data_IF_644902255810
#
_entry.id   IF_644902255810
#
_cell.length_a   1.000
_cell.length_b   1.000
_cell.length_c   1.000
_cell.angle_alpha   90.00
_cell.angle_beta   90.00
_cell.angle_gamma   90.00
#
_symmetry.space_group_name_H-M   'P 1'
#
loop_
_entity.id
_entity.type
_entity.pdbx_description
1 polymer ?
#
# COMPACT_ATOMS: atom_id res chain seq x y z
N UNK A 1 5.72 -4.59 8.61
CA UNK A 1 4.95 -5.81 8.66
C UNK A 1 4.57 -5.93 10.12
N UNK A 2 3.23 -6.68 10.96
CA UNK A 2 3.13 -7.46 11.80
C UNK A 2 3.55 -8.92 11.39
N UNK A 3 4.20 -9.68 12.60
CA UNK A 3 3.98 -11.18 12.64
C UNK A 3 3.42 -11.63 12.11
N UNK A 4 1.95 -11.44 12.30
CA UNK A 4 1.03 -12.52 12.01
C UNK A 4 0.77 -12.06 10.18
N UNK A 5 1.06 -10.66 9.99
CA UNK A 5 0.69 -10.35 8.11
C UNK A 5 2.30 -11.40 7.35
N UNK A 6 3.16 -11.42 8.02
CA UNK A 6 4.74 -12.21 7.68
C UNK A 6 4.32 -14.11 7.47
N UNK A 7 3.57 -14.01 8.47
CA UNK A 7 3.24 -16.03 8.69
C UNK A 7 2.43 -15.93 7.77
N UNK A 8 1.00 -15.07 7.64
CA UNK A 8 -0.07 -15.53 6.35
C UNK A 8 0.22 -15.01 5.34
N UNK A 9 1.70 -14.42 4.57
CA UNK A 9 1.93 -14.66 3.07
C UNK A 9 2.93 -15.88 3.41
N UNK A 10 3.67 -16.52 4.48
CA UNK A 10 4.23 -17.58 4.26
C UNK A 10 3.60 -18.72 4.18
N UNK A 11 2.19 -18.87 4.80
CA UNK A 11 1.31 -19.80 4.54
C UNK A 11 0.72 -19.65 3.41
N UNK A 12 0.61 -18.38 2.58
CA UNK A 12 0.17 -18.31 1.57
C UNK A 12 0.61 -18.58 0.41
N UNK A 13 1.48 -19.04 0.11
CA UNK A 13 3.00 -19.37 -0.47
C UNK A 13 3.00 -20.95 -0.72
N UNK A 14 2.97 -21.73 0.45
CA UNK A 14 2.74 -22.74 0.51
C UNK A 14 1.29 -23.93 -0.12
N UNK A 15 0.44 -22.89 -0.59
CA UNK A 15 -0.94 -23.19 -0.93
C UNK A 15 -0.81 -23.64 -2.43
N UNK A 16 -1.59 -24.55 -2.91
CA UNK A 16 -1.51 -24.67 -4.73
C UNK A 16 -1.85 -23.60 -5.20
N UNK A 17 -1.70 -23.46 -6.68
CA UNK A 17 -1.80 -22.08 -7.19
C UNK A 17 -3.89 -22.03 -7.27
N UNK A 18 -4.44 -22.73 -7.80
CA UNK A 18 -5.89 -22.87 -7.61
C UNK A 18 -6.64 -22.49 -6.11
N UNK A 19 -6.23 -22.46 -4.76
CA UNK A 19 -6.11 -22.53 -3.61
C UNK A 19 -5.74 -20.86 -3.02
N UNK A 20 -4.63 -20.49 -4.04
CA UNK A 20 -3.69 -19.25 -4.03
C UNK A 20 -5.24 -18.42 -4.65
N UNK A 21 -5.45 -18.66 -5.49
CA UNK A 21 -6.27 -17.56 -6.50
C UNK A 21 -7.64 -18.04 -5.49
N UNK A 22 -8.31 -18.92 -4.94
CA UNK A 22 -9.61 -18.54 -4.15
C UNK A 22 -9.40 -17.69 -2.96
N UNK A 23 -7.88 -17.69 -2.21
CA UNK A 23 -7.96 -16.64 -1.49
C UNK A 23 -7.35 -15.26 -1.44
N UNK A 24 -7.38 -14.83 -2.86
CA UNK A 24 -6.67 -13.35 -3.12
C UNK A 24 -7.71 -13.03 -3.87
N UNK A 25 -9.02 -13.75 -3.81
CA UNK A 25 -10.20 -13.48 -4.46
C UNK A 25 -11.19 -13.10 -2.93
N UNK A 26 -10.69 -13.53 -1.97
CA UNK A 26 -11.73 -13.66 -0.94
C UNK A 26 -11.01 -12.41 -0.01
N UNK A 27 -9.63 -12.27 0.14
CA UNK A 27 -8.65 -11.03 0.17
C UNK A 27 -9.40 -9.55 -0.30
N UNK A 28 -9.39 -9.93 -1.36
CA UNK A 28 -9.77 -8.90 -2.30
C UNK A 28 -10.93 -8.39 -2.10
N UNK A 29 -12.66 -9.08 -1.93
CA UNK A 29 -13.52 -9.15 -1.54
C UNK A 29 -13.38 -8.44 0.27
N UNK A 30 -12.82 -8.92 0.68
CA UNK A 30 -12.86 -8.03 2.13
C UNK A 30 -12.42 -6.64 1.63
N UNK A 31 -11.73 -6.17 1.07
CA UNK A 31 -10.56 -5.27 1.05
C UNK A 31 -11.55 -4.04 0.39
N UNK A 32 -11.70 -5.13 -0.84
CA UNK A 32 -13.26 -3.77 -1.39
C UNK A 32 -14.66 -3.61 -0.20
N UNK A 33 -14.48 -4.00 0.22
CA UNK A 33 -16.24 -4.18 1.65
C UNK A 33 -15.53 -3.18 2.46
N UNK A 34 -13.98 -3.25 3.02
CA UNK A 34 -13.51 -2.02 4.19
C UNK A 34 -13.27 -0.84 3.55
N UNK A 35 -12.72 -0.83 2.22
CA UNK A 35 -12.09 0.21 1.27
C UNK A 35 -12.77 0.38 -0.59
N UNK A 36 -13.69 0.51 -0.18
CA UNK A 36 -14.47 0.29 -1.77
C UNK A 36 -13.93 1.14 -2.59
N UNK A 37 -13.28 2.47 -2.54
CA UNK A 37 -12.67 2.84 -3.36
C UNK A 37 -11.12 3.06 -3.66
N UNK A 38 -10.55 2.14 -2.61
CA UNK A 38 -9.11 2.12 -2.20
C UNK A 38 -8.51 3.80 -1.42
N UNK A 39 -9.58 4.50 -1.07
CA UNK A 39 -8.94 5.63 -0.35
C UNK A 39 -8.64 5.79 1.39
N UNK A 40 -8.42 4.57 1.57
CA UNK A 40 -8.31 4.66 3.46
C UNK A 40 -6.66 4.39 3.10
N UNK A 41 -5.87 5.17 3.43
CA UNK A 41 -4.31 4.88 3.78
C UNK A 41 -4.36 3.97 4.97
N UNK A 42 -3.18 3.02 4.99
CA UNK A 42 -2.71 2.58 5.73
C UNK A 42 -1.97 3.33 6.94
N UNK A 43 -1.66 3.04 8.07
CA UNK A 43 -0.89 3.97 9.40
C UNK A 43 0.44 4.35 8.33
N UNK A 44 1.44 3.78 7.80
CA UNK A 44 2.16 3.79 6.74
C UNK A 44 2.33 4.93 5.56
N UNK A 45 1.38 4.39 5.09
CA UNK A 45 0.86 5.57 3.32
C UNK A 45 0.70 6.96 4.44
N UNK A 46 0.27 7.02 5.26
CA UNK A 46 -0.72 8.43 6.53
C UNK A 46 0.80 8.91 7.02
N UNK A 47 1.77 8.57 7.52
CA UNK A 47 3.00 8.92 7.73
C UNK A 47 3.22 9.55 7.24
N UNK A 48 3.63 8.80 5.39
CA UNK A 48 4.62 9.64 3.93
C UNK A 48 3.63 10.38 3.44
N UNK A 49 2.33 10.16 3.74
CA UNK A 49 2.02 12.04 3.18
C UNK A 49 2.00 13.00 3.91
N UNK A 50 1.89 12.70 5.15
CA UNK A 50 2.46 13.68 6.19
C UNK A 50 3.50 14.07 6.22
N UNK A 51 4.51 13.05 5.96
CA UNK A 51 5.84 13.59 5.90
C UNK A 51 5.83 14.44 4.59
N UNK A 52 5.61 13.68 3.74
CA UNK A 52 5.81 14.79 1.76
C UNK A 52 5.16 16.12 2.01
N UNK A 53 3.69 16.15 3.06
CA UNK A 53 3.61 17.56 3.17
C UNK A 53 3.73 18.38 4.09
N UNK A 54 5.18 18.06 4.74
CA UNK A 54 5.61 18.51 5.44
C UNK A 54 6.87 19.06 4.58
N UNK A 55 7.28 18.57 3.45
CA UNK A 55 8.52 18.66 2.73
C UNK A 55 8.15 19.71 1.60
N UNK A 56 7.03 19.83 1.23
CA UNK A 56 6.24 20.86 0.72
C UNK A 56 5.87 22.10 0.98
N UNK A 57 5.91 21.74 2.66
CA UNK A 57 5.93 23.21 3.28
C UNK A 57 7.28 23.99 3.58
N UNK A 58 8.23 23.16 3.38
CA UNK A 58 10.04 23.48 4.21
C UNK A 58 10.24 23.83 2.46
N UNK A 59 9.66 23.78 1.12
CA UNK A 59 10.28 23.73 0.05
C UNK A 59 11.09 22.75 0.22
N UNK A 60 11.32 21.94 0.70
CA UNK A 60 12.08 20.23 0.08
C UNK A 60 11.86 19.60 -0.63
N UNK A 61 10.35 20.64 -2.32
CA UNK A 61 10.27 20.14 -3.03
C UNK A 61 10.36 20.54 -4.50
N UNK A 62 11.29 19.95 -5.49
CA UNK A 62 10.98 20.56 -7.14
C UNK A 62 10.02 20.72 -7.37
N UNK A 63 9.65 21.37 -8.20
CA UNK A 63 8.65 21.71 -9.20
C UNK A 63 9.14 21.16 -10.47
N UNK A 64 7.81 20.85 -10.95
CA UNK A 64 8.14 19.68 -12.33
C UNK A 64 8.51 20.19 -13.52
N UNK A 65 8.18 21.27 -13.52
CA UNK A 65 8.58 22.79 -14.71
C UNK A 65 10.33 22.86 -14.49
N UNK A 66 10.43 22.98 -13.01
CA UNK A 66 12.18 23.03 -12.55
C UNK A 66 13.17 21.98 -12.88
N UNK A 67 12.89 20.97 -13.17
CA UNK A 67 13.51 19.71 -13.68
C UNK A 67 13.83 19.29 -14.85
N UNK A 68 15.82 19.60 -15.15
CA UNK A 68 15.99 19.23 -16.36
C UNK A 68 15.93 17.17 -16.88
N UNK A 69 15.63 17.24 -17.80
CA UNK A 69 15.38 15.97 -17.91
C UNK A 69 16.44 15.84 -19.09
N UNK A 70 17.05 16.60 -19.83
CA UNK A 70 18.12 16.13 -20.55
C UNK A 70 19.34 15.56 -20.21
#
# INVERSE_FOLDING_TARGET
>A
MSKRAQDLVEMFNLLPESEQDLAYEMVKRLVLAWDNDYTKLTPIERARLEESTQDLKRGEVTNYADIDWN
#
